data_IF_813704056579
#
_entry.id   IF_813704056579
#
_cell.length_a   1.000
_cell.length_b   1.000
_cell.length_c   1.000
_cell.angle_alpha   90.00
_cell.angle_beta   90.00
_cell.angle_gamma   90.00
#
_symmetry.space_group_name_H-M   'P 1'
#
loop_
_entity.id
_entity.type
_entity.pdbx_description
1 polymer ?
#
# COMPACT_ATOMS: atom_id res chain seq x y z
N UNK A 1 12.08 -4.54 1.32
CA UNK A 1 13.30 -4.02 1.16
C UNK A 1 13.33 -3.76 0.08
N UNK A 2 14.02 -2.84 -0.74
CA UNK A 2 13.77 -2.14 -1.80
C UNK A 2 15.29 -2.49 -3.02
N UNK A 3 15.14 -3.00 -3.95
CA UNK A 3 16.46 -3.31 -4.46
C UNK A 3 17.13 -2.55 -5.71
N UNK A 4 16.43 -1.53 -5.13
CA UNK A 4 17.80 -0.66 -5.51
C UNK A 4 18.03 0.56 -4.72
N UNK A 5 17.95 0.78 -3.75
CA UNK A 5 18.34 1.27 -2.32
C UNK A 5 17.65 2.95 -2.43
N UNK A 6 16.95 3.13 -3.54
CA UNK A 6 16.20 4.56 -4.03
C UNK A 6 15.63 5.10 -2.60
N UNK A 7 15.99 6.14 -1.93
CA UNK A 7 14.99 7.03 -0.79
C UNK A 7 13.97 6.69 -0.70
N UNK A 8 13.04 7.31 -2.34
CA UNK A 8 12.10 7.41 -2.49
C UNK A 8 10.93 6.20 -2.98
N UNK A 9 11.76 5.15 -3.24
CA UNK A 9 11.22 3.83 -2.91
C UNK A 9 10.88 2.98 -1.47
N UNK A 10 11.58 3.51 -0.75
CA UNK A 10 11.76 3.10 0.75
C UNK A 10 10.61 4.45 1.31
N UNK A 11 10.57 5.20 1.11
CA UNK A 11 9.45 6.19 1.52
C UNK A 11 7.60 5.46 0.71
N UNK A 12 7.84 5.20 0.03
CA UNK A 12 6.57 5.01 -0.40
C UNK A 12 5.99 3.22 0.25
N UNK A 13 7.23 2.63 0.52
CA UNK A 13 6.76 1.61 1.13
C UNK A 13 6.44 1.60 2.42
N UNK A 14 7.29 2.31 3.38
CA UNK A 14 7.01 2.84 4.64
C UNK A 14 5.70 3.33 4.49
N UNK A 15 4.77 3.66 3.81
CA UNK A 15 3.70 4.79 3.73
C UNK A 15 2.45 3.79 3.45
N UNK A 16 2.76 2.49 2.94
CA UNK A 16 1.91 1.15 2.53
C UNK A 16 2.20 0.30 3.62
N UNK A 17 3.03 0.38 4.30
CA UNK A 17 3.89 -0.25 5.82
C UNK A 17 2.89 0.44 6.79
N UNK A 18 2.56 1.81 6.76
CA UNK A 18 2.01 2.75 7.91
C UNK A 18 0.62 2.11 8.24
N UNK A 19 -0.24 2.56 6.26
CA UNK A 19 -1.90 2.31 6.30
C UNK A 19 -1.89 0.59 7.11
N UNK A 20 -1.25 -0.04 6.15
CA UNK A 20 -2.04 -1.51 6.62
C UNK A 20 -1.55 -1.62 7.95
N UNK A 21 0.08 -1.33 8.51
CA UNK A 21 -0.74 -1.30 10.17
C UNK A 21 -1.52 -0.41 11.36
N UNK A 22 -1.95 0.88 10.43
CA UNK A 22 -3.07 1.54 11.02
C UNK A 22 -4.65 1.00 10.95
N UNK A 23 -4.51 0.13 9.72
CA UNK A 23 -6.33 -0.18 9.31
C UNK A 23 -6.42 -1.44 10.21
N UNK A 24 -5.52 -2.11 10.30
CA UNK A 24 -5.48 -3.88 10.78
C UNK A 24 -5.46 -3.83 11.87
N UNK A 25 -4.68 -2.44 13.00
CA UNK A 25 -4.28 -3.04 14.13
C UNK A 25 -2.89 -3.43 14.64
N UNK A 26 -2.06 -3.54 13.60
CA UNK A 26 -1.13 -4.29 13.69
C UNK A 26 0.04 -3.36 15.15
N UNK A 27 -0.48 -2.31 15.52
CA UNK A 27 0.46 -1.82 16.05
C UNK A 27 0.26 -2.57 17.52
N UNK A 28 -0.12 -3.22 17.89
CA UNK A 28 -0.27 -4.17 18.95
C UNK A 28 0.53 -5.70 19.00
N UNK A 29 1.38 -5.97 20.08
CA UNK A 29 2.39 -7.03 19.98
C UNK A 29 2.02 -7.72 21.19
N UNK A 30 0.77 -8.58 21.21
CA UNK A 30 0.22 -9.73 21.87
C UNK A 30 0.24 -10.89 21.65
N UNK A 31 0.70 -11.39 20.73
CA UNK A 31 0.56 -12.77 20.02
C UNK A 31 1.58 -12.87 19.73
N UNK A 32 2.49 -14.66 19.46
CA UNK A 32 3.12 -15.55 19.28
C UNK A 32 3.69 -15.01 17.80
N UNK A 33 4.82 -15.22 17.29
CA UNK A 33 5.76 -15.25 16.21
C UNK A 33 4.41 -15.84 15.38
N UNK A 34 4.23 -17.37 15.09
CA UNK A 34 3.06 -17.66 13.49
C UNK A 34 2.08 -16.83 14.06
N UNK A 35 1.15 -16.25 14.97
CA UNK A 35 0.34 -15.56 14.84
C UNK A 35 0.11 -14.70 14.60
N UNK A 36 1.47 -13.64 14.75
CA UNK A 36 1.50 -12.15 14.04
C UNK A 36 1.77 -12.49 12.76
N UNK A 37 2.85 -13.15 12.07
CA UNK A 37 2.95 -13.50 10.67
C UNK A 37 1.55 -13.89 10.06
N UNK A 38 0.96 -14.85 10.36
CA UNK A 38 -0.63 -14.92 9.82
C UNK A 38 -1.63 -13.54 9.63
N UNK A 39 -1.75 -13.23 10.78
CA UNK A 39 -2.09 -12.04 10.98
C UNK A 39 -1.97 -10.59 10.22
N UNK A 40 -0.33 -10.37 9.80
CA UNK A 40 0.30 -9.79 8.52
C UNK A 40 -0.33 -10.48 7.44
N UNK A 41 0.21 -11.62 7.30
CA UNK A 41 -0.47 -12.26 5.93
C UNK A 41 -1.79 -11.96 5.28
N UNK A 42 -2.85 -12.36 6.47
CA UNK A 42 -4.16 -11.83 5.76
C UNK A 42 -4.75 -10.48 6.10
N UNK A 43 -3.76 -9.86 6.57
CA UNK A 43 -3.71 -8.19 6.43
C UNK A 43 -3.27 -7.59 5.41
N UNK A 44 -2.25 -8.15 4.55
CA UNK A 44 -2.34 -7.71 3.31
C UNK A 44 -2.84 -8.50 2.27
N UNK A 45 -3.36 -9.09 2.25
CA UNK A 45 -4.08 -10.38 0.97
C UNK A 45 -5.74 -9.30 1.51
N UNK A 46 -5.95 -8.77 2.40
CA UNK A 46 -7.32 -7.69 2.48
C UNK A 46 -7.02 -6.52 2.25
N UNK A 47 -6.23 -5.92 2.30
CA UNK A 47 -5.68 -4.98 1.42
C UNK A 47 -5.66 -4.63 0.07
N UNK A 48 -4.92 -5.88 -0.44
CA UNK A 48 -5.04 -6.31 -1.93
C UNK A 48 -6.39 -6.84 -2.67
N UNK A 49 -6.49 -7.30 -2.33
CA UNK A 49 -7.93 -8.30 -2.36
C UNK A 49 -9.38 -7.56 -2.10
N UNK A 50 -9.23 -6.48 -0.72
CA UNK A 50 -10.86 -6.60 -0.32
C UNK A 50 -10.66 -4.84 -0.11
N UNK A 51 -10.13 -4.25 0.17
CA UNK A 51 -9.87 -2.78 0.11
C UNK A 51 -10.22 -2.29 -1.08
N UNK A 52 -11.15 -0.94 -1.60
CA UNK A 52 -11.37 -0.52 -2.79
C UNK A 52 -10.66 1.03 -1.83
N UNK A 53 -9.66 1.47 -3.42
CA UNK A 53 -8.61 2.46 -3.23
C UNK A 53 -9.71 3.57 -4.23
N UNK A 54 -9.86 5.01 -3.28
CA UNK A 54 -10.44 6.44 -3.96
C UNK A 54 -9.52 6.49 -5.49
N UNK A 55 -7.86 6.53 -5.51
CA UNK A 55 -7.27 6.92 -6.12
C UNK A 55 -7.09 6.17 -7.01
N UNK A 56 -7.85 4.46 -7.06
CA UNK A 56 -7.71 3.60 -8.12
C UNK A 56 -9.36 3.06 -8.49
N UNK A 57 -9.91 4.71 -8.36
CA UNK A 57 -11.27 4.35 -8.97
C UNK A 57 -12.26 3.40 -8.12
N UNK A 58 -11.93 3.16 -6.46
CA UNK A 58 -12.76 2.11 -5.58
C UNK A 58 -12.46 0.60 -6.23
N UNK A 59 -11.59 0.41 -7.01
CA UNK A 59 -10.84 -0.50 -7.21
C UNK A 59 -9.79 -1.15 -6.09
N UNK A 60 -9.77 -2.57 -6.12
CA UNK A 60 -8.40 -3.06 -5.10
C UNK A 60 -7.81 -2.77 -5.66
N UNK A 61 -5.90 -2.96 -5.19
CA UNK A 61 -4.89 -2.83 -5.65
C UNK A 61 -4.97 -4.08 -6.69
N UNK A 62 -5.34 -4.92 -6.43
CA UNK A 62 -5.41 -6.00 -7.46
C UNK A 62 -5.86 -6.04 -8.80
N UNK A 63 -7.21 -5.44 -8.49
CA UNK A 63 -7.97 -4.94 -10.12
C UNK A 63 -7.20 -3.77 -10.85
N UNK A 64 -6.53 -3.05 -9.59
CA UNK A 64 -6.25 -1.99 -10.41
C UNK A 64 -4.72 -2.59 -11.33
N UNK A 65 -4.18 -3.15 -10.43
CA UNK A 65 -2.91 -4.04 -11.38
C UNK A 65 -3.09 -4.83 -12.89
N UNK A 66 -4.28 -5.31 -12.98
CA UNK A 66 -4.59 -6.42 -13.97
C UNK A 66 -5.33 -5.42 -14.76
N UNK A 67 -5.92 -4.35 -14.68
CA UNK A 67 -6.56 -3.34 -15.44
C UNK A 67 -5.03 -2.93 -16.32
N UNK A 68 -5.06 -2.96 -17.93
CA UNK A 68 -4.50 -2.64 -18.76
C UNK A 68 -5.24 -1.56 -19.04
N UNK A 69 -5.61 -0.10 -18.77
CA UNK A 69 -6.23 1.06 -19.08
C UNK A 69 -5.54 2.05 -17.67
N UNK A 70 -4.67 3.06 -18.81
CA UNK A 70 -4.22 3.65 -17.37
C UNK A 70 -5.31 4.43 -16.22
N UNK A 71 -5.25 4.19 -15.16
CA UNK A 71 -5.77 4.86 -14.13
C UNK A 71 -5.72 6.20 -14.49
N UNK A 72 -6.85 7.12 -13.89
CA UNK A 72 -7.08 8.57 -14.20
C UNK A 72 -6.31 8.99 -12.69
N UNK A 73 -5.46 10.19 -13.06
CA UNK A 73 -4.22 10.55 -11.81
C UNK A 73 -5.45 11.62 -10.63
N UNK A 74 -6.08 11.24 -9.88
CA UNK A 74 -6.84 12.04 -9.07
C UNK A 74 -6.29 13.28 -8.33
N UNK A 75 -5.04 13.22 -7.87
CA UNK A 75 -3.74 14.19 -7.57
C UNK A 75 -3.14 15.11 -8.22
N UNK A 76 -3.39 16.73 -7.97
CA UNK A 76 -2.50 17.63 -8.43
C UNK A 76 -1.20 17.51 -8.64
N UNK A 77 -0.49 17.53 -10.19
CA UNK A 77 0.79 17.44 -10.21
C UNK A 77 1.00 18.76 -10.07
N UNK A 78 2.33 19.37 -8.88
CA UNK A 78 2.92 20.02 -9.03
C UNK A 78 4.26 20.23 -10.30
N UNK A 79 3.78 20.83 -11.45
CA UNK A 79 4.87 21.00 -12.22
C UNK A 79 6.36 21.39 -11.54
N UNK A 80 7.20 21.00 -11.74
CA UNK A 80 9.00 21.28 -10.87
C UNK A 80 8.91 22.02 -12.17
N UNK A 81 8.90 23.08 -12.71
CA UNK A 81 9.34 24.49 -13.21
C UNK A 81 10.88 24.66 -12.32
N UNK A 82 11.88 23.95 -12.41
CA UNK A 82 13.13 24.42 -11.88
C UNK A 82 13.63 25.22 -12.68
N UNK A 83 13.93 26.71 -12.45
CA UNK A 83 14.11 27.70 -13.16
C UNK A 83 15.62 27.96 -13.04
#
# INVERSE_FOLDING_TARGET
>A
MTDNGDPYENALAERVNGIIKTEFNLHQTHLGFDQTYNLVKHSIKAYNELRPHGSCDYLTPDQAHLQFETLPKRWKNYNKYYF
#
